data_IF_491140062682
#
_entry.id   IF_491140062682
#
_cell.length_a   1.000
_cell.length_b   1.000
_cell.length_c   1.000
_cell.angle_alpha   90.00
_cell.angle_beta   90.00
_cell.angle_gamma   90.00
#
_symmetry.space_group_name_H-M   'P 1'
#
loop_
_entity.id
_entity.type
_entity.pdbx_description
1 polymer ?
#
# COMPACT_ATOMS: atom_id res chain seq x y z
N UNK A 1 43.55 43.11 -64.84
CA UNK A 1 42.52 43.40 -64.35
C UNK A 1 41.49 42.15 -64.44
N UNK A 2 41.49 41.44 -65.24
CA UNK A 2 40.88 39.84 -65.39
C UNK A 2 41.13 38.89 -63.82
N UNK A 3 42.28 39.30 -63.29
CA UNK A 3 41.84 38.40 -61.77
C UNK A 3 41.28 39.60 -60.87
N UNK A 4 41.16 40.88 -60.60
CA UNK A 4 40.98 41.44 -59.56
C UNK A 4 39.23 40.72 -59.79
N UNK A 5 38.44 40.59 -60.67
CA UNK A 5 37.34 40.16 -61.02
C UNK A 5 37.16 39.03 -60.65
N UNK A 6 37.96 37.99 -60.54
CA UNK A 6 37.94 36.47 -60.03
C UNK A 6 38.25 36.52 -58.62
N UNK A 7 38.74 37.01 -57.98
CA UNK A 7 39.48 37.44 -56.94
C UNK A 7 38.15 37.85 -55.77
N UNK A 8 37.32 39.25 -56.67
CA UNK A 8 36.48 39.85 -56.14
C UNK A 8 34.78 38.89 -55.80
N UNK A 9 34.73 37.96 -57.08
CA UNK A 9 34.00 37.05 -57.33
C UNK A 9 34.04 35.66 -56.03
N UNK A 10 35.58 35.38 -56.02
CA UNK A 10 35.55 34.15 -54.85
C UNK A 10 35.44 35.15 -53.56
N UNK A 11 35.81 36.29 -52.99
CA UNK A 11 35.65 36.65 -51.82
C UNK A 11 34.09 37.22 -51.66
N UNK A 12 33.28 37.34 -52.55
CA UNK A 12 31.59 37.53 -52.56
C UNK A 12 31.06 36.25 -52.53
N UNK A 13 31.24 35.01 -52.60
CA UNK A 13 31.25 33.52 -52.43
C UNK A 13 31.19 33.27 -50.75
N UNK A 14 32.48 34.04 -50.29
CA UNK A 14 32.94 33.83 -48.60
C UNK A 14 32.81 35.07 -47.79
N UNK A 15 31.86 35.73 -48.34
CA UNK A 15 30.75 36.88 -47.49
C UNK A 15 29.38 36.32 -47.25
N UNK A 16 29.23 35.50 -48.30
CA UNK A 16 27.77 34.97 -48.47
C UNK A 16 27.20 33.52 -47.99
N UNK A 17 28.66 33.05 -47.46
CA UNK A 17 28.33 31.90 -46.15
C UNK A 17 27.55 32.66 -45.15
N UNK A 18 26.28 33.84 -45.03
CA UNK A 18 25.33 33.12 -44.46
C UNK A 18 24.61 31.53 -44.52
N UNK A 19 25.85 31.19 -43.86
CA UNK A 19 25.29 29.47 -43.17
C UNK A 19 24.34 30.96 -41.92
N UNK A 20 23.07 31.01 -42.37
CA UNK A 20 22.26 31.26 -41.48
C UNK A 20 23.02 29.45 -40.35
N UNK A 21 23.21 29.84 -39.46
CA UNK A 21 23.20 29.10 -38.08
C UNK A 21 22.13 28.59 -38.02
N UNK A 22 21.13 27.91 -38.98
CA UNK A 22 19.88 27.24 -37.87
C UNK A 22 20.69 27.43 -36.57
N UNK A 23 20.34 28.48 -35.64
CA UNK A 23 20.82 27.74 -34.35
C UNK A 23 20.32 26.59 -34.47
N UNK A 24 21.33 25.70 -33.99
CA UNK A 24 21.08 24.44 -33.53
C UNK A 24 19.88 24.87 -32.04
N UNK A 25 18.72 24.22 -32.41
CA UNK A 25 17.95 24.30 -31.23
C UNK A 25 19.11 23.56 -30.69
N UNK A 26 19.61 24.10 -29.32
CA UNK A 26 20.38 22.97 -28.39
C UNK A 26 19.39 21.94 -27.74
N UNK A 27 20.22 21.27 -27.66
CA UNK A 27 19.06 19.44 -28.09
C UNK A 27 18.25 20.07 -26.68
N UNK A 28 18.41 20.72 -25.40
CA UNK A 28 18.47 21.06 -24.47
C UNK A 28 17.09 22.12 -24.45
N UNK A 29 16.80 23.05 -25.32
CA UNK A 29 15.89 23.92 -25.89
C UNK A 29 14.71 23.24 -26.59
N UNK A 30 14.88 22.40 -27.23
CA UNK A 30 14.18 21.81 -27.91
C UNK A 30 13.56 20.32 -27.32
N UNK A 31 14.24 19.78 -26.24
CA UNK A 31 13.62 19.24 -25.40
C UNK A 31 12.76 19.72 -24.49
N UNK A 32 13.07 21.05 -24.12
CA UNK A 32 11.94 21.25 -23.07
C UNK A 32 10.67 21.94 -23.90
N UNK A 33 10.90 22.09 -25.36
CA UNK A 33 9.84 22.55 -25.93
C UNK A 33 8.58 21.05 -26.43
N UNK A 34 9.54 20.08 -26.71
CA UNK A 34 8.74 19.24 -26.67
C UNK A 34 8.29 17.96 -26.07
N UNK A 35 8.08 18.00 -24.81
CA UNK A 35 7.80 17.47 -23.66
C UNK A 35 8.54 16.09 -23.34
N UNK A 36 9.77 15.97 -23.73
CA UNK A 36 11.01 15.24 -24.21
C UNK A 36 11.21 14.91 -22.31
N UNK A 37 11.26 15.53 -21.25
CA UNK A 37 11.67 15.73 -20.14
C UNK A 37 10.70 14.96 -18.73
N UNK A 38 9.50 13.85 -19.76
CA UNK A 38 8.77 13.09 -19.08
C UNK A 38 7.78 14.14 -18.38
N UNK A 39 6.69 13.37 -17.69
CA UNK A 39 5.63 14.08 -17.51
C UNK A 39 6.15 13.88 -15.96
N UNK A 40 5.81 14.76 -14.91
CA UNK A 40 5.56 14.93 -13.57
C UNK A 40 4.42 15.14 -13.19
N UNK A 41 3.42 14.15 -12.34
CA UNK A 41 2.27 14.19 -11.56
C UNK A 41 2.51 14.06 -10.19
N UNK A 42 1.72 15.63 -9.55
CA UNK A 42 2.06 15.45 -7.72
C UNK A 42 0.50 15.49 -7.24
N UNK A 43 0.26 14.74 -6.51
CA UNK A 43 -0.67 14.81 -5.03
C UNK A 43 -1.03 15.67 -4.10
N UNK A 44 -1.39 16.39 -4.23
CA UNK A 44 -1.56 17.20 -2.80
C UNK A 44 -2.57 17.31 -2.32
N UNK A 45 -2.64 16.48 -1.17
CA UNK A 45 -3.79 16.12 0.09
C UNK A 45 -2.96 16.69 1.21
N UNK A 46 -3.88 17.39 1.53
CA UNK A 46 -3.56 17.40 3.56
C UNK A 46 -3.55 16.85 4.35
N UNK A 47 -4.93 16.42 4.51
CA UNK A 47 -5.66 15.03 4.90
C UNK A 47 -6.62 14.36 4.59
N UNK A 48 -7.00 12.95 4.33
CA UNK A 48 -8.49 12.42 3.90
C UNK A 48 -9.01 12.25 5.44
N UNK A 49 -10.05 12.90 6.18
CA UNK A 49 -10.89 12.48 7.09
C UNK A 49 -12.75 11.83 6.72
N UNK A 50 -12.98 10.58 7.11
CA UNK A 50 -14.29 9.95 7.21
C UNK A 50 -14.57 10.15 8.60
N UNK A 51 -15.86 10.65 9.34
CA UNK A 51 -15.94 10.24 10.77
C UNK A 51 -16.70 9.33 10.66
N UNK A 52 -17.65 8.80 9.72
CA UNK A 52 -18.32 7.45 10.15
C UNK A 52 -18.47 6.73 8.32
N UNK A 53 -17.14 5.61 8.58
CA UNK A 53 -17.74 4.45 6.93
C UNK A 53 -18.49 3.39 7.60
N UNK A 54 -19.96 3.02 6.56
CA UNK A 54 -20.31 2.55 7.16
C UNK A 54 -20.48 1.87 5.57
N UNK A 55 -20.16 -0.06 6.54
CA UNK A 55 -20.64 -1.35 5.60
C UNK A 55 -22.09 -2.39 5.57
N UNK A 56 -22.78 -1.87 4.81
CA UNK A 56 -23.96 -2.70 5.42
C UNK A 56 -23.95 -4.06 4.89
N UNK A 57 -24.36 -4.77 5.66
CA UNK A 57 -25.16 -6.18 5.09
C UNK A 57 -26.33 -6.85 5.33
N UNK A 58 -26.98 -6.63 4.04
CA UNK A 58 -28.09 -6.51 3.53
C UNK A 58 -29.36 -7.81 4.24
N UNK A 59 -28.66 -9.18 3.82
CA UNK A 59 -29.21 -10.06 4.85
C UNK A 59 -29.43 -10.75 6.00
N UNK A 60 -27.96 -10.20 6.54
CA UNK A 60 -27.77 -10.88 7.51
C UNK A 60 -26.83 -12.24 8.19
N UNK A 61 -26.81 -12.51 8.95
CA UNK A 61 -26.26 -14.02 9.36
C UNK A 61 -27.71 -14.49 9.80
N UNK A 62 -28.29 -15.66 8.93
CA UNK A 62 -28.82 -16.61 8.93
C UNK A 62 -28.20 -17.56 9.92
N UNK A 63 -29.12 -18.02 11.07
CA UNK A 63 -29.43 -19.17 12.68
C UNK A 63 -29.55 -20.46 10.89
N UNK A 64 -28.46 -21.26 10.90
CA UNK A 64 -28.19 -22.43 10.37
C UNK A 64 -29.28 -23.53 11.47
N UNK A 65 -29.65 -23.33 12.04
CA UNK A 65 -30.24 -24.25 13.23
C UNK A 65 -29.36 -25.42 13.81
N UNK A 66 -28.43 -24.90 14.43
CA UNK A 66 -27.05 -25.49 15.61
C UNK A 66 -28.01 -25.24 16.78
N UNK A 67 -27.43 -25.81 17.53
CA UNK A 67 -28.19 -25.44 19.05
C UNK A 67 -27.03 -24.95 19.47
N UNK A 68 -27.59 -24.14 20.47
CA UNK A 68 -27.03 -22.65 21.18
C UNK A 68 -25.48 -23.31 21.50
N UNK A 69 -23.97 -22.23 20.52
CA UNK A 69 -22.88 -22.52 21.07
C UNK A 69 -22.28 -24.08 20.10
N UNK A 70 -22.96 -23.95 19.11
CA UNK A 70 -22.37 -24.88 18.11
C UNK A 70 -22.12 -23.45 16.90
N UNK A 71 -21.49 -24.06 15.70
CA UNK A 71 -20.90 -23.48 14.25
C UNK A 71 -22.30 -23.34 13.95
N UNK A 72 -22.26 -22.15 13.22
CA UNK A 72 -24.05 -21.86 12.95
C UNK A 72 -24.88 -21.19 13.47
N UNK A 73 -24.78 -20.91 14.66
CA UNK A 73 -25.80 -20.79 15.71
C UNK A 73 -26.05 -18.94 15.90
N UNK A 74 -26.86 -18.70 16.36
CA UNK A 74 -27.00 -17.43 16.93
C UNK A 74 -27.35 -15.90 15.95
N UNK A 75 -27.16 -16.73 14.47
CA UNK A 75 -28.10 -15.51 13.55
C UNK A 75 -29.52 -15.23 13.83
N UNK A 76 -29.77 -14.14 13.60
CA UNK A 76 -31.27 -13.88 13.32
C UNK A 76 -31.60 -13.84 12.07
N UNK A 77 -30.81 -13.72 10.81
CA UNK A 77 -31.23 -13.24 9.44
C UNK A 77 -31.51 -11.87 9.32
N UNK A 78 -31.15 -10.93 10.34
CA UNK A 78 -31.49 -9.13 10.39
C UNK A 78 -29.75 -8.92 9.54
N UNK A 79 -30.07 -7.58 9.12
CA UNK A 79 -29.37 -6.84 8.18
C UNK A 79 -28.61 -6.37 9.74
N UNK A 80 -27.14 -6.49 9.34
CA UNK A 80 -26.41 -5.79 10.13
C UNK A 80 -25.14 -4.75 9.40
N UNK A 81 -24.21 -3.98 10.37
CA UNK A 81 -23.52 -3.13 9.32
C UNK A 81 -22.50 -2.42 10.39
N UNK A 82 -21.01 -3.09 9.74
CA UNK A 82 -19.99 -2.76 10.21
C UNK A 82 -19.74 -0.81 10.39
N UNK A 83 -19.49 -0.26 11.51
CA UNK A 83 -19.29 1.08 11.98
C UNK A 83 -17.80 1.17 12.01
N UNK A 84 -17.28 2.10 10.91
CA UNK A 84 -15.53 2.46 11.57
C UNK A 84 -15.76 3.79 11.65
N UNK A 85 -15.57 3.96 13.09
CA UNK A 85 -15.75 5.43 13.85
C UNK A 85 -14.15 6.66 12.88
N UNK A 86 -13.98 7.99 12.65
CA UNK A 86 -13.02 8.54 12.69
C UNK A 86 -11.62 8.20 12.13
N UNK A 87 -12.08 7.84 10.68
CA UNK A 87 -11.20 7.16 9.60
C UNK A 87 -10.34 9.26 9.50
N UNK A 88 -9.17 9.08 9.74
CA UNK A 88 -8.13 9.78 9.24
C UNK A 88 -6.83 9.18 8.61
N UNK A 89 -6.40 9.46 7.76
CA UNK A 89 -4.91 9.50 7.08
C UNK A 89 -4.68 11.13 6.50
N UNK A 90 -3.03 11.12 7.37
CA UNK A 90 -2.62 12.31 7.04
C UNK A 90 -0.90 11.79 6.88
N UNK A 91 -0.40 13.03 6.53
CA UNK A 91 1.17 12.54 5.89
C UNK A 91 1.70 12.28 6.88
N UNK A 92 2.73 11.28 6.93
CA UNK A 92 3.79 11.18 8.14
C UNK A 92 4.82 12.09 7.91
N UNK A 93 4.85 13.39 8.94
CA UNK A 93 6.14 14.54 8.45
C UNK A 93 7.31 14.22 8.83
N UNK A 94 7.70 13.29 9.76
CA UNK A 94 8.85 12.57 9.34
C UNK A 94 9.15 11.87 8.21
N UNK A 95 8.34 11.93 6.94
CA UNK A 95 8.61 10.71 6.29
C UNK A 95 8.02 11.40 4.92
N UNK A 96 7.98 13.26 4.48
CA UNK A 96 7.29 13.93 3.65
C UNK A 96 8.31 13.16 2.20
N UNK A 97 7.59 13.18 1.08
CA UNK A 97 8.69 13.60 -0.23
C UNK A 97 9.08 14.85 -0.08
N UNK A 98 10.52 15.28 -0.37
CA UNK A 98 11.06 16.54 -1.08
C UNK A 98 9.80 17.57 -1.38
N UNK A 99 9.03 16.96 -2.19
CA UNK A 99 7.93 18.11 -2.96
C UNK A 99 7.06 18.68 -2.54
N UNK A 100 6.59 17.42 -1.27
CA UNK A 100 5.36 17.76 -0.22
C UNK A 100 4.30 17.50 -0.28
N UNK A 101 4.32 16.53 -1.59
CA UNK A 101 3.02 15.62 -2.40
C UNK A 101 3.00 14.26 -1.51
N UNK A 102 1.56 14.11 -1.28
CA UNK A 102 1.42 12.34 -0.99
C UNK A 102 2.01 11.29 -2.09
N UNK A 103 1.97 11.79 -3.02
CA UNK A 103 2.92 10.91 -4.20
C UNK A 103 3.41 11.86 -5.34
N UNK A 104 4.39 11.55 -5.20
CA UNK A 104 4.84 12.07 -7.33
C UNK A 104 5.27 10.87 -7.78
N UNK A 105 5.24 11.08 -9.51
CA UNK A 105 4.99 9.95 -10.53
C UNK A 105 5.54 10.95 -11.52
N UNK A 106 6.70 10.08 -12.03
CA UNK A 106 7.58 10.61 -12.88
C UNK A 106 7.73 9.54 -14.52
N UNK A 107 7.03 9.81 -14.96
CA UNK A 107 6.58 9.40 -16.47
C UNK A 107 7.35 9.71 -17.55
N UNK A 108 8.33 8.27 -18.15
CA UNK A 108 9.14 8.96 -18.98
C UNK A 108 9.78 7.83 -20.10
N UNK A 109 9.87 7.76 -21.42
CA UNK A 109 9.59 6.40 -22.22
C UNK A 109 11.21 6.32 -23.30
N UNK A 110 11.94 5.43 -23.07
CA UNK A 110 13.27 4.86 -23.23
C UNK A 110 13.38 4.01 -24.70
N UNK A 111 14.20 4.15 -25.64
CA UNK A 111 13.71 3.42 -26.71
C UNK A 111 14.41 1.78 -26.50
N UNK A 112 15.39 1.76 -25.45
CA UNK A 112 16.08 0.77 -24.72
C UNK A 112 16.96 0.28 -25.91
N UNK A 113 17.29 -1.14 -25.44
CA UNK A 113 18.11 -1.75 -26.54
C UNK A 113 17.60 -3.43 -26.85
N UNK A 114 17.97 -3.59 -28.25
CA UNK A 114 16.98 -4.64 -28.81
C UNK A 114 17.74 -5.81 -27.85
N UNK A 115 18.79 -5.76 -26.94
CA UNK A 115 19.28 -6.72 -25.89
C UNK A 115 17.76 -7.09 -24.14
N UNK A 116 17.34 -5.84 -23.90
CA UNK A 116 16.79 -5.67 -23.17
C UNK A 116 15.30 -5.58 -23.34
N UNK A 117 14.61 -6.00 -24.69
CA UNK A 117 13.71 -6.14 -25.36
C UNK A 117 12.93 -5.11 -26.25
N UNK A 118 13.62 -4.00 -26.08
CA UNK A 118 13.59 -2.40 -26.96
C UNK A 118 13.11 -1.63 -26.46
N UNK A 119 12.16 -0.85 -26.79
CA UNK A 119 11.21 0.40 -25.92
C UNK A 119 10.88 0.19 -24.72
N UNK A 120 10.53 1.10 -24.00
CA UNK A 120 10.15 0.61 -22.55
C UNK A 120 9.38 2.14 -21.96
N UNK A 121 8.03 2.06 -21.53
CA UNK A 121 7.66 2.73 -20.39
C UNK A 121 8.08 2.93 -19.16
N UNK A 122 8.90 3.73 -18.61
CA UNK A 122 9.32 3.61 -17.05
C UNK A 122 8.42 4.97 -16.60
N UNK A 123 7.94 4.51 -15.04
CA UNK A 123 6.55 4.98 -14.17
C UNK A 123 7.55 4.88 -12.73
N UNK A 124 8.48 5.68 -12.51
CA UNK A 124 8.55 5.77 -11.22
C UNK A 124 8.06 6.54 -10.32
N UNK A 125 7.25 6.10 -9.41
CA UNK A 125 6.19 6.58 -8.42
C UNK A 125 7.11 6.70 -6.97
N UNK A 126 6.77 7.63 -6.28
CA UNK A 126 7.60 7.88 -4.64
C UNK A 126 5.88 8.79 -3.64
N UNK A 127 5.92 7.79 -2.68
CA UNK A 127 4.83 7.98 -2.20
C UNK A 127 5.36 8.30 -0.72
N UNK A 128 4.99 9.34 -0.01
CA UNK A 128 5.40 9.69 1.45
C UNK A 128 4.80 8.94 2.11
N UNK A 129 5.21 8.39 3.56
CA UNK A 129 4.69 7.71 4.39
C UNK A 129 3.17 8.61 5.16
N UNK A 130 2.56 7.77 5.55
CA UNK A 130 0.80 8.19 6.09
C UNK A 130 1.38 7.49 7.20
N UNK A 131 0.48 8.29 8.08
CA UNK A 131 -0.57 8.04 9.62
C UNK A 131 -1.81 8.32 9.21
N UNK A 132 -2.05 6.45 9.13
CA UNK A 132 -3.58 5.85 9.49
C UNK A 132 -3.84 5.90 11.04
N UNK A 133 -5.19 6.54 11.50
CA UNK A 133 -5.81 6.23 12.21
C UNK A 133 -7.42 5.64 12.51
N UNK A 134 -7.89 4.78 12.86
CA UNK A 134 -9.26 4.72 12.82
C UNK A 134 -9.50 4.73 14.19
N UNK A 135 -10.55 5.23 14.42
CA UNK A 135 -11.54 4.95 15.50
C UNK A 135 -12.19 3.60 16.63
N UNK A 136 -12.74 3.70 17.04
CA UNK A 136 -13.28 1.89 17.17
C UNK A 136 -14.07 1.62 16.50
N UNK A 137 -13.71 0.56 16.09
CA UNK A 137 -14.55 -0.08 14.96
C UNK A 137 -16.02 -1.00 15.58
N UNK A 138 -17.32 -1.05 15.27
CA UNK A 138 -18.16 -1.47 16.19
C UNK A 138 -18.79 -2.16 14.82
N UNK A 139 -19.99 -3.10 15.55
CA UNK A 139 -21.18 -3.60 14.92
C UNK A 139 -22.18 -2.97 15.17
N UNK A 140 -23.36 -3.00 14.37
CA UNK A 140 -24.93 -2.46 15.15
C UNK A 140 -25.68 -2.80 14.01
N UNK A 141 -26.83 -2.70 13.97
CA UNK A 141 -27.92 -3.24 13.43
C UNK A 141 -27.97 -1.93 12.01
N UNK A 142 -28.02 -2.62 10.55
CA UNK A 142 -28.38 -1.41 9.06
C UNK A 142 -29.46 -0.85 9.57
N UNK A 143 -29.31 -0.15 9.16
CA UNK A 143 -31.07 1.03 9.20
C UNK A 143 -31.37 0.94 7.82
N UNK A 144 -32.20 1.16 7.36
CA UNK A 144 -33.59 1.26 6.20
C UNK A 144 -32.84 2.42 5.37
N UNK A 145 -32.58 2.30 4.23
CA UNK A 145 -32.37 3.67 3.15
C UNK A 145 -33.79 4.65 3.29
N UNK A 146 -33.33 5.80 3.56
CA UNK A 146 -34.83 6.64 3.87
C UNK A 146 -34.93 7.08 2.14
N UNK A 147 -36.52 7.23 2.03
CA UNK A 147 -37.07 7.50 0.90
C UNK A 147 -37.08 9.16 0.16
N UNK A 148 -36.53 10.00 1.75
CA UNK A 148 -36.19 11.26 1.58
C UNK A 148 -34.74 11.35 1.62
N UNK A 149 -33.61 10.75 2.09
CA UNK A 149 -32.16 10.93 2.41
C UNK A 149 -31.35 9.44 1.74
N UNK A 150 -30.57 10.01 1.14
CA UNK A 150 -29.36 9.04 0.80
C UNK A 150 -28.60 8.03 1.83
N UNK A 151 -28.89 8.42 3.11
CA UNK A 151 -28.24 7.79 4.29
C UNK A 151 -28.95 6.72 4.77
N UNK A 152 -28.63 5.32 4.94
CA UNK A 152 -29.00 4.30 6.10
C UNK A 152 -29.09 4.38 7.20
N UNK A 153 -27.41 4.67 7.41
CA UNK A 153 -27.33 4.59 9.14
C UNK A 153 -27.58 3.43 9.57
N UNK A 154 -27.23 3.55 11.01
CA UNK A 154 -27.44 2.58 11.95
C UNK A 154 -28.43 2.59 13.18
N UNK A 155 -29.27 1.31 13.43
CA UNK A 155 -30.14 1.93 14.82
C UNK A 155 -29.49 0.59 15.93
N UNK A 156 -29.98 0.92 16.88
CA UNK A 156 -29.87 0.61 18.32
C UNK A 156 -28.64 0.52 19.09
N UNK A 157 -28.31 0.02 19.81
CA UNK A 157 -26.69 -0.23 20.83
C UNK A 157 -25.82 -1.10 19.42
N UNK A 158 -24.90 0.04 19.44
CA UNK A 158 -23.48 -0.62 19.05
C UNK A 158 -22.77 -1.43 19.77
N UNK A 159 -21.90 -2.70 19.21
CA UNK A 159 -20.89 -3.96 20.04
C UNK A 159 -19.62 -3.16 19.66
N UNK A 160 -18.80 -2.83 20.06
CA UNK A 160 -17.22 -2.52 20.15
C UNK A 160 -16.98 -3.76 19.81
N UNK A 161 -16.10 -3.75 18.38
CA UNK A 161 -15.03 -4.93 18.11
C UNK A 161 -13.85 -4.59 18.16
N UNK A 162 -13.22 -3.93 17.56
CA UNK A 162 -12.43 -3.06 17.87
C UNK A 162 -12.07 -1.61 18.56
N UNK A 163 -11.20 -1.67 19.53
CA UNK A 163 -10.67 -0.48 20.48
C UNK A 163 -10.19 0.68 19.77
N UNK A 164 -9.35 0.66 18.38
CA UNK A 164 -8.95 1.44 17.53
C UNK A 164 -7.73 1.06 16.41
N UNK A 165 -7.26 1.72 15.79
CA UNK A 165 -5.91 1.56 15.10
C UNK A 165 -5.15 2.53 14.71
N UNK A 166 -3.93 2.58 15.07
CA UNK A 166 -3.11 3.84 14.24
C UNK A 166 -2.06 2.44 13.32
N UNK A 167 -1.95 3.48 12.65
CA UNK A 167 -0.62 2.74 11.85
C UNK A 167 -0.02 4.02 11.38
N UNK A 168 1.47 3.57 11.23
CA UNK A 168 2.58 4.51 10.51
C UNK A 168 3.35 3.91 9.62
N UNK A 169 3.60 4.56 8.25
CA UNK A 169 4.26 4.47 7.45
C UNK A 169 5.56 5.22 7.00
N UNK A 170 6.49 4.94 6.58
CA UNK A 170 7.74 5.25 5.89
C UNK A 170 7.32 5.58 4.31
N UNK A 171 8.46 6.39 3.58
CA UNK A 171 8.81 6.28 2.48
C UNK A 171 8.45 5.55 1.75
N UNK A 172 7.58 5.02 0.05
CA UNK A 172 7.58 4.06 -0.68
C UNK A 172 8.34 4.85 -1.82
N UNK A 173 8.97 3.68 -2.38
CA UNK A 173 9.51 3.71 -4.04
C UNK A 173 9.30 2.79 -4.81
N UNK A 174 8.77 2.73 -5.89
CA UNK A 174 7.63 1.87 -6.75
C UNK A 174 8.48 2.36 -8.24
N UNK A 175 8.93 1.26 -8.87
CA UNK A 175 9.18 1.45 -10.21
C UNK A 175 8.07 0.50 -11.34
N UNK A 176 7.75 0.95 -12.29
CA UNK A 176 7.17 0.19 -12.84
C UNK A 176 7.43 0.21 -14.59
N UNK A 177 7.99 -0.84 -15.04
CA UNK A 177 8.15 -0.84 -16.53
C UNK A 177 7.47 -1.33 -17.33
N UNK A 178 6.63 -0.93 -18.65
CA UNK A 178 5.93 -1.66 -19.56
C UNK A 178 6.35 -1.40 -21.26
N UNK A 179 6.02 -2.71 -21.70
CA UNK A 179 7.07 -3.19 -22.50
C UNK A 179 8.37 -3.69 -22.32
N UNK A 180 9.24 -3.46 -23.02
CA UNK A 180 10.61 -3.95 -21.99
C UNK A 180 10.96 -3.56 -20.64
N UNK A 181 11.27 -4.61 -19.71
CA UNK A 181 11.33 -4.47 -18.39
C UNK A 181 12.92 -4.59 -18.30
N UNK A 182 13.70 -4.44 -18.78
CA UNK A 182 15.70 -3.97 -18.21
C UNK A 182 15.82 -4.25 -17.40
N UNK A 183 14.51 -3.78 -16.02
CA UNK A 183 15.10 -4.01 -14.83
C UNK A 183 14.63 -5.59 -14.44
N UNK A 184 14.19 -6.57 -14.94
CA UNK A 184 14.19 -7.87 -14.79
C UNK A 184 12.51 -8.03 -14.11
N UNK A 185 11.72 -7.22 -14.24
CA UNK A 185 10.32 -7.51 -13.25
C UNK A 185 9.46 -6.59 -13.87
N UNK A 186 8.43 -6.38 -14.40
CA UNK A 186 7.68 -5.39 -14.49
C UNK A 186 6.93 -4.49 -13.28
N UNK A 187 6.90 -5.15 -12.73
CA UNK A 187 7.34 -4.35 -11.18
C UNK A 187 7.68 -4.31 -10.05
N UNK A 188 8.56 -3.09 -9.79
CA UNK A 188 10.21 -3.35 -8.94
C UNK A 188 9.75 -2.53 -7.55
N UNK A 189 9.16 -3.43 -6.35
CA UNK A 189 8.98 -2.63 -5.21
C UNK A 189 9.96 -2.82 -4.42
N UNK A 190 11.00 -1.89 -3.85
CA UNK A 190 11.95 -1.33 -3.04
C UNK A 190 12.04 -0.40 -2.22
N UNK A 191 11.48 -0.05 -1.11
CA UNK A 191 11.37 0.62 0.04
C UNK A 191 11.70 -0.37 1.23
N UNK A 192 12.04 0.69 1.67
CA UNK A 192 11.80 0.85 3.62
C UNK A 192 10.79 1.65 4.36
N UNK A 193 10.36 1.07 5.13
CA UNK A 193 9.31 1.51 6.20
C UNK A 193 10.12 2.05 7.30
N UNK A 194 10.15 3.44 7.46
CA UNK A 194 11.12 4.07 8.73
C UNK A 194 10.47 3.65 9.47
N UNK A 195 11.25 3.27 11.16
CA UNK A 195 10.46 2.42 12.26
C UNK A 195 9.46 1.31 11.96
N UNK A 196 9.44 0.75 11.08
CA UNK A 196 8.67 -0.51 10.30
C UNK A 196 7.47 -0.28 10.54
N UNK A 197 6.75 -1.33 10.76
CA UNK A 197 5.31 -1.49 10.66
C UNK A 197 5.20 -1.58 12.55
N UNK A 198 4.09 -0.19 13.04
CA UNK A 198 3.84 -0.33 13.86
C UNK A 198 2.00 -0.20 13.88
N UNK A 199 1.84 -1.13 15.00
CA UNK A 199 0.09 -1.25 15.40
C UNK A 199 0.07 -0.71 16.53
N UNK A 200 -0.34 0.41 17.17
CA UNK A 200 -0.68 0.45 18.46
C UNK A 200 -2.15 0.66 18.91
N UNK A 201 -2.61 0.44 20.20
CA UNK A 201 -3.32 0.42 20.63
C UNK A 201 -4.37 -0.52 20.50
N UNK A 202 -4.06 -1.72 19.32
CA UNK A 202 -4.95 -2.45 19.42
C UNK A 202 -5.96 -3.41 20.29
N UNK A 203 -7.01 -3.60 20.41
CA UNK A 203 -7.86 -4.39 21.32
C UNK A 203 -9.21 -4.70 20.77
N UNK A 204 -9.05 -6.65 20.81
CA UNK A 204 -10.35 -7.47 20.29
C UNK A 204 -10.56 -7.52 21.52
N UNK A 205 -12.17 -6.81 21.36
CA UNK A 205 -13.54 -7.16 22.29
C UNK A 205 -14.12 -8.41 22.11
N UNK A 206 -14.53 -8.84 23.19
CA UNK A 206 -15.17 -10.02 23.24
C UNK A 206 -16.39 -10.11 24.48
N UNK A 207 -17.95 -9.43 23.62
CA UNK A 207 -18.68 -9.09 24.66
C UNK A 207 -19.63 -10.58 25.02
N UNK A 208 -19.25 -11.37 24.64
CA UNK A 208 -20.01 -12.63 25.02
C UNK A 208 -19.12 -13.28 26.21
N UNK A 209 -18.40 -12.70 27.17
CA UNK A 209 -17.88 -12.88 28.41
C UNK A 209 -18.72 -12.54 28.92
N UNK A 210 -19.27 -11.31 28.97
CA UNK A 210 -20.41 -10.56 30.37
C UNK A 210 -21.48 -11.68 30.57
N UNK A 211 -21.32 -11.58 31.86
CA UNK A 211 -22.14 -12.94 32.82
C UNK A 211 -21.48 -14.02 32.68
N UNK A 212 -20.58 -14.53 32.43
CA UNK A 212 -19.38 -15.63 32.46
C UNK A 212 -18.88 -15.78 33.49
N UNK A 213 -18.79 -17.05 34.20
CA UNK A 213 -17.92 -16.73 35.46
C UNK A 213 -16.56 -17.14 35.32
N UNK A 214 -16.09 -16.06 36.15
CA UNK A 214 -14.57 -16.24 36.42
C UNK A 214 -13.54 -17.23 37.22
N UNK A 215 -12.70 -17.80 37.37
CA UNK A 215 -12.03 -18.74 38.10
C UNK A 215 -12.67 -18.56 39.35
N UNK A 216 -12.60 -17.17 39.47
CA UNK A 216 -13.07 -17.16 41.55
C UNK A 216 -15.02 -16.58 41.49
N UNK A 217 -15.39 -17.35 40.45
CA UNK A 217 -17.02 -17.65 40.14
C UNK A 217 -17.60 -16.52 40.79
N UNK A 218 -17.17 -15.27 40.37
CA UNK A 218 -17.93 -13.79 39.77
C UNK A 218 -17.88 -13.54 38.75
N UNK A 219 -19.56 -12.94 38.13
CA UNK A 219 -19.99 -12.87 36.67
C UNK A 219 -19.45 -11.58 36.37
N UNK A 220 -18.42 -12.06 35.15
CA UNK A 220 -17.66 -10.42 34.48
C UNK A 220 -18.86 -9.62 33.91
N UNK A 221 -18.97 -8.44 34.40
CA UNK A 221 -19.90 -7.41 34.16
C UNK A 221 -19.58 -6.43 33.09
N UNK A 222 -18.06 -6.67 32.28
CA UNK A 222 -17.59 -6.09 31.33
C UNK A 222 -17.35 -6.87 30.17
N UNK A 223 -17.15 -6.76 28.63
CA UNK A 223 -16.49 -7.64 27.52
C UNK A 223 -15.04 -7.54 27.80
N UNK A 224 -15.02 -8.77 27.67
CA UNK A 224 -13.41 -9.48 27.86
C UNK A 224 -13.03 -8.70 26.43
N UNK A 225 -11.16 -8.48 26.97
CA UNK A 225 -10.60 -8.09 25.79
C UNK A 225 -9.81 -9.02 25.93
N UNK A 226 -8.83 -8.84 24.40
CA UNK A 226 -7.07 -9.20 24.20
C UNK A 226 -6.67 -7.67 23.33
N UNK A 227 -6.16 -7.40 24.59
CA UNK A 227 -5.47 -5.77 24.44
C UNK A 227 -3.81 -6.22 24.61
N UNK A 228 -3.73 -5.60 22.98
CA UNK A 228 -1.81 -5.17 22.83
C UNK A 228 -1.43 -3.73 22.90
N UNK A 229 -0.03 -3.55 23.85
CA UNK A 229 -0.17 -2.09 24.05
C UNK A 229 0.38 -1.71 22.64
N UNK A 230 1.43 -2.96 21.98
CA UNK A 230 1.86 -2.25 20.32
C UNK A 230 2.04 -3.77 19.71
N UNK A 231 1.91 -3.73 17.97
CA UNK A 231 2.68 -4.70 17.57
C UNK A 231 3.55 -3.89 16.55
N UNK A 232 5.29 -4.44 16.55
CA UNK A 232 5.87 -3.72 15.87
C UNK A 232 6.55 -5.06 15.03
N UNK A 233 6.62 -4.75 13.55
CA UNK A 233 7.81 -5.54 12.45
C UNK A 233 8.77 -4.39 12.24
N UNK A 234 10.03 -5.57 12.29
CA UNK A 234 10.96 -4.48 11.33
C UNK A 234 11.55 -5.66 11.23
N UNK A 235 12.68 -5.34 10.06
CA UNK A 235 13.83 -6.21 9.65
C UNK A 235 14.65 -6.75 11.22
N UNK A 236 15.45 -7.51 10.73
CA UNK A 236 15.90 -8.34 11.99
C UNK A 236 17.35 -7.16 12.43
N UNK A 237 17.56 -6.54 13.16
CA UNK A 237 18.76 -6.06 13.69
C UNK A 237 18.39 -4.74 13.59
N UNK A 238 17.28 -3.96 13.12
CA UNK A 238 17.19 -3.03 12.84
C UNK A 238 15.50 -2.22 13.44
N UNK A 239 15.41 -1.21 12.98
CA UNK A 239 14.45 -0.01 13.44
C UNK A 239 13.18 -0.53 12.10
N UNK A 240 14.17 -0.53 11.12
CA UNK A 240 13.48 -0.41 9.54
C UNK A 240 13.24 -1.72 9.42
N UNK A 241 11.33 -1.68 8.26
CA UNK A 241 11.38 -2.99 7.36
C UNK A 241 11.20 -3.06 5.68
N UNK A 242 12.03 -3.71 5.76
CA UNK A 242 12.31 -3.64 4.40
C UNK A 242 11.32 -4.02 3.56
N UNK A 243 10.74 -3.48 2.51
CA UNK A 243 9.78 -4.25 1.67
C UNK A 243 10.12 -4.66 0.15
N UNK A 244 10.24 -6.10 -0.04
CA UNK A 244 11.34 -6.08 -1.72
C UNK A 244 10.21 -6.96 -2.52
N UNK A 245 9.37 -6.36 -3.62
CA UNK A 245 8.60 -7.66 -4.21
C UNK A 245 9.07 -7.34 -6.00
N UNK A 246 9.24 -7.96 -6.54
CA UNK A 246 9.04 -7.82 -8.01
C UNK A 246 8.04 -8.85 -8.62
N UNK A 247 7.01 -8.29 -9.26
CA UNK A 247 5.76 -8.73 -10.07
C UNK A 247 6.07 -8.76 -11.52
N UNK A 248 6.19 -9.88 -12.47
CA UNK A 248 5.90 -10.19 -13.91
C UNK A 248 4.78 -10.66 -14.07
N UNK A 249 4.40 -11.03 -15.55
CA UNK A 249 3.87 -11.57 -16.12
C UNK A 249 4.47 -12.31 -16.91
N UNK A 250 4.28 -13.98 -16.65
CA UNK A 250 4.70 -14.57 -17.86
C UNK A 250 4.28 -15.12 -19.07
N UNK A 251 5.04 -15.10 -19.69
CA UNK A 251 4.06 -15.58 -21.07
C UNK A 251 3.92 -16.96 -21.34
N UNK A 252 3.24 -17.73 -22.22
CA UNK A 252 3.26 -19.28 -22.59
C UNK A 252 4.31 -19.66 -23.34
N UNK A 253 5.43 -20.82 -22.31
CA UNK A 253 6.15 -21.23 -22.87
C UNK A 253 5.97 -21.98 -24.29
N UNK A 254 5.10 -22.89 -24.33
CA UNK A 254 5.03 -23.84 -25.39
C UNK A 254 3.41 -23.54 -25.57
N UNK A 255 2.86 -23.42 -27.18
CA UNK A 255 1.29 -23.62 -27.33
C UNK A 255 0.83 -25.01 -26.53
N UNK A 256 -0.39 -24.93 -25.66
CA UNK A 256 -1.00 -25.78 -24.77
C UNK A 256 -0.07 -26.66 -23.59
N UNK A 257 0.65 -25.61 -23.42
CA UNK A 257 1.42 -26.54 -22.20
C UNK A 257 0.73 -25.43 -20.79
N UNK A 258 1.35 -23.95 -20.48
CA UNK A 258 1.18 -23.14 -20.04
C UNK A 258 0.44 -21.77 -20.01
N UNK A 259 -0.96 -21.46 -20.00
CA UNK A 259 -1.31 -20.51 -20.79
C UNK A 259 -0.99 -19.01 -20.25
N UNK A 260 0.58 -18.72 -19.68
CA UNK A 260 0.74 -17.86 -18.95
C UNK A 260 0.43 -17.91 -17.66
N UNK A 261 1.41 -16.93 -16.88
CA UNK A 261 0.77 -16.55 -15.07
C UNK A 261 1.15 -15.50 -15.19
N UNK A 262 0.35 -14.65 -13.67
CA UNK A 262 0.91 -13.54 -13.15
C UNK A 262 1.77 -14.18 -12.20
N UNK A 263 3.37 -13.53 -11.64
CA UNK A 263 3.78 -13.98 -11.01
C UNK A 263 4.22 -12.90 -9.66
N UNK A 264 4.49 -13.14 -8.69
CA UNK A 264 4.28 -12.06 -7.36
C UNK A 264 5.53 -13.07 -6.41
N UNK A 265 6.61 -12.08 -6.86
CA UNK A 265 7.82 -12.99 -5.42
C UNK A 265 8.50 -11.76 -4.51
N UNK A 266 7.77 -11.75 -3.34
CA UNK A 266 8.10 -11.29 -2.28
C UNK A 266 9.95 -11.85 -1.85
N UNK A 267 10.40 -10.50 -1.26
CA UNK A 267 11.39 -11.12 -0.91
C UNK A 267 11.56 -10.71 0.45
N UNK A 268 11.99 -11.91 1.27
CA UNK A 268 12.39 -12.01 2.60
C UNK A 268 13.71 -11.01 2.72
N UNK A 269 13.76 -10.02 3.95
CA UNK A 269 15.15 -9.10 4.04
C UNK A 269 15.86 -10.09 4.42
N UNK A 270 17.56 -9.96 4.23
CA UNK A 270 18.55 -10.84 4.26
C UNK A 270 18.62 -11.30 5.69
N UNK A 271 18.44 -10.25 6.95
CA UNK A 271 18.76 -10.57 8.07
C UNK A 271 16.94 -11.46 8.63
N UNK A 272 16.09 -11.58 7.89
CA UNK A 272 14.57 -11.84 8.63
C UNK A 272 13.78 -10.35 9.06
N UNK A 273 13.05 -11.13 9.89
CA UNK A 273 12.03 -10.14 10.74
C UNK A 273 11.67 -10.44 11.66
N UNK A 274 11.78 -8.95 12.46
CA UNK A 274 11.88 -9.35 14.08
C UNK A 274 10.40 -9.11 14.32
N UNK A 275 9.38 -9.63 15.02
CA UNK A 275 7.96 -9.32 15.73
C UNK A 275 8.24 -8.55 17.15
N UNK A 276 7.60 -7.92 17.68
CA UNK A 276 7.47 -7.53 18.97
C UNK A 276 6.06 -7.26 19.58
N UNK A 277 5.29 -7.90 20.12
CA UNK A 277 4.14 -7.37 20.40
C UNK A 277 4.21 -7.01 22.28
N UNK A 278 4.26 -5.55 22.53
CA UNK A 278 4.35 -4.75 24.01
C UNK A 278 3.28 -5.18 24.75
N UNK A 279 3.27 -5.77 26.15
CA UNK A 279 2.08 -5.37 26.74
C UNK A 279 0.95 -6.23 26.03
N UNK A 280 0.36 -7.95 26.78
CA UNK A 280 -0.34 -8.70 26.61
C UNK A 280 -1.47 -8.35 27.45
N UNK A 281 -2.49 -7.90 27.23
CA UNK A 281 -3.31 -8.13 28.42
C UNK A 281 -4.54 -9.04 28.16
N UNK A 282 -4.97 -10.28 29.37
CA UNK A 282 -6.34 -10.68 29.08
C UNK A 282 -7.39 -10.27 30.00
N UNK A 283 -8.36 -10.13 29.39
CA UNK A 283 -10.14 -10.19 30.04
C UNK A 283 -10.18 -8.56 30.27
N UNK A 284 -9.32 -7.72 30.60
CA UNK A 284 -9.62 -6.05 30.57
C UNK A 284 -8.12 -5.72 30.37
N UNK A 285 -8.82 -4.10 29.76
CA UNK A 285 -7.64 -2.65 29.61
C UNK A 285 -6.36 -3.06 31.21
N UNK A 286 -7.24 -3.30 32.40
CA UNK A 286 -6.90 -2.39 33.52
C UNK A 286 -6.14 -4.25 33.97
N UNK A 287 -6.78 -5.01 33.50
CA UNK A 287 -5.96 -6.30 34.04
C UNK A 287 -4.52 -6.60 33.96
N UNK A 288 -3.45 -7.11 34.56
CA UNK A 288 -2.05 -7.32 34.88
C UNK A 288 -1.57 -8.14 33.38
N UNK A 289 -0.82 -7.60 32.46
CA UNK A 289 -0.05 -8.15 31.41
C UNK A 289 0.58 -9.70 31.71
N UNK A 290 0.02 -10.13 30.63
CA UNK A 290 0.94 -11.69 30.64
C UNK A 290 2.46 -11.60 30.10
N UNK A 291 3.10 -10.11 29.50
CA UNK A 291 4.82 -9.78 29.65
C UNK A 291 4.16 -9.26 28.18
N UNK A 292 5.72 -9.40 27.52
CA UNK A 292 5.91 -8.79 26.05
C UNK A 292 5.85 -9.85 25.24
N UNK A 293 5.55 -10.49 23.85
CA UNK A 293 6.29 -11.58 23.16
C UNK A 293 7.34 -11.18 21.96
N UNK A 294 8.03 -11.58 21.67
CA UNK A 294 9.54 -11.43 20.58
C UNK A 294 9.10 -12.72 19.93
N UNK A 295 9.71 -12.28 18.49
CA UNK A 295 9.75 -13.35 17.63
C UNK A 295 11.08 -12.89 16.78
N UNK A 296 12.21 -13.28 17.30
CA UNK A 296 13.72 -12.79 16.13
C UNK A 296 13.81 -13.38 14.99
N UNK A 297 14.02 -12.60 13.78
CA UNK A 297 14.85 -13.06 12.48
C UNK A 297 13.90 -14.22 11.94
N UNK A 298 12.35 -13.87 12.12
CA UNK A 298 11.61 -14.78 11.25
C UNK A 298 11.62 -14.57 9.60
N UNK A 299 11.63 -15.61 8.64
CA UNK A 299 12.02 -15.33 7.62
C UNK A 299 11.42 -16.63 6.70
N UNK A 300 10.89 -16.30 5.80
CA UNK A 300 9.72 -16.90 4.60
C UNK A 300 10.40 -17.53 3.78
N UNK A 301 10.27 -18.49 3.10
CA UNK A 301 11.53 -19.30 2.42
C UNK A 301 10.43 -19.91 0.75
N UNK A 302 10.91 -19.85 0.12
CA UNK A 302 10.45 -19.88 -1.23
C UNK A 302 11.01 -21.39 -2.10
N UNK A 303 10.94 -22.05 -3.30
CA UNK A 303 11.74 -22.88 -3.13
C UNK A 303 13.20 -21.96 -4.83
N UNK A 304 12.98 -20.90 -4.48
CA UNK A 304 13.98 -20.03 -5.31
C UNK A 304 14.54 -19.22 -4.58
N UNK A 305 14.69 -19.28 -3.08
CA UNK A 305 15.50 -18.38 -2.28
C UNK A 305 14.60 -17.87 -1.37
N UNK A 306 15.02 -16.50 -0.28
CA UNK A 306 14.53 -16.04 0.62
C UNK A 306 13.44 -14.97 -0.15
N UNK A 307 11.78 -15.35 0.59
CA UNK A 307 11.03 -14.61 0.41
C UNK A 307 9.54 -15.95 0.57
N UNK A 308 8.37 -15.61 -0.71
CA UNK A 308 7.34 -15.75 -1.02
C UNK A 308 6.71 -15.80 -1.69
N UNK A 309 6.37 -16.63 -2.66
CA UNK A 309 5.81 -16.72 -4.03
C UNK A 309 3.82 -16.89 -4.02
N UNK A 310 3.47 -16.21 -4.83
CA UNK A 310 2.28 -15.84 -5.40
C UNK A 310 1.93 -16.29 -6.97
N UNK A 311 1.63 -17.61 -7.49
CA UNK A 311 1.38 -17.97 -8.87
C UNK A 311 -0.12 -18.10 -9.23
N UNK A 312 -0.45 -17.03 -10.44
CA UNK A 312 -1.89 -16.95 -10.73
C UNK A 312 -1.81 -17.29 -11.97
N UNK A 313 -2.82 -18.13 -12.52
CA UNK A 313 -2.79 -18.92 -13.70
C UNK A 313 -4.28 -19.26 -14.17
N UNK A 314 -4.64 -18.77 -15.70
CA UNK A 314 -5.83 -19.31 -16.08
C UNK A 314 -5.95 -20.89 -16.10
N UNK A 315 -7.55 -20.87 -17.31
CA UNK A 315 -7.33 -22.24 -18.06
C UNK A 315 -7.63 -21.73 -19.24
#
# INVERSE_FOLDING_TARGET
>A
MKMFAKLALVSSMAISANAMAMQSMDDAALSAATGQDGINIGLGVTSVTIDKLLIHDNDGYADNGGAAGTIGSGGTGVAGAIVVNNVAITPNMSALLPSHNLADLTIDTDAGDTATGGAFLNVAAKVSGLNISLGKIEVAASGTQGTTNIQRGTTGAANEILSGLTLKTGTMDANIQLGAAPQGAMIMLNTTMTGGLEITNLGIKDKSTIGQTTSTGVASTLAGEIRLDSIKVADNGSNDMTIKANVSVVGESVAGANDGFLRIVSQSPTNGSDIYIKGVHLGSATAGSIGDVEIQGLKTTYAGGNGAAITISGH
#
